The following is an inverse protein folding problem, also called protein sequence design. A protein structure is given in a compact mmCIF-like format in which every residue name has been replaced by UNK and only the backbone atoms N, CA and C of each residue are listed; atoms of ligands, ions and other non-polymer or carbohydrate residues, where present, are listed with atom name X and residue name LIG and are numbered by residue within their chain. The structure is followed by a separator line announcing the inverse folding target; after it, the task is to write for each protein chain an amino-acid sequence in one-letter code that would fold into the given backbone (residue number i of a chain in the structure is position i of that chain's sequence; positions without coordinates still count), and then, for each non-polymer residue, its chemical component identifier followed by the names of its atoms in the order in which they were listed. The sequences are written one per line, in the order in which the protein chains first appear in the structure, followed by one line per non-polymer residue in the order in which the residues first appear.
data_IF_943821124703
#
_entry.id   IF_943821124703
#
_cell.length_a   1.000
_cell.length_b   1.000
_cell.length_c   1.000
_cell.angle_alpha   90.00
_cell.angle_beta   90.00
_cell.angle_gamma   90.00
#
_symmetry.space_group_name_H-M   'P 1'
#
loop_
_entity.id
_entity.type
_entity.pdbx_description
1 polymer ?
#
# COMPACT_ATOMS: atom_id res chain seq x y z
N UNK A 1 9.18 1.02 -13.87
CA UNK A 1 8.78 0.77 -12.42
C UNK A 1 10.12 0.90 -11.53
N UNK A 2 10.40 1.66 -10.87
CA UNK A 2 11.10 1.08 -10.08
C UNK A 2 11.09 0.01 -8.58
N UNK A 3 12.18 -0.77 -8.44
CA UNK A 3 12.11 -1.66 -7.61
C UNK A 3 11.19 -1.73 -6.38
N UNK A 4 11.24 -0.39 -5.68
CA UNK A 4 10.88 -0.24 -4.52
C UNK A 4 9.33 -0.35 -4.65
N UNK A 5 8.57 0.33 -5.70
CA UNK A 5 7.33 0.11 -6.09
C UNK A 5 6.87 -1.51 -5.99
N UNK A 6 7.10 -1.84 -7.34
CA UNK A 6 7.35 -3.40 -7.35
C UNK A 6 7.60 -4.02 -6.16
N UNK A 7 8.19 -4.03 -4.66
CA UNK A 7 8.37 -4.71 -3.69
C UNK A 7 7.04 -4.21 -2.86
N UNK A 8 6.91 -2.80 -2.64
CA UNK A 8 5.44 -2.35 -2.07
C UNK A 8 4.20 -3.05 -2.45
N UNK A 9 4.35 -3.24 -4.01
CA UNK A 9 2.49 -3.69 -4.39
C UNK A 9 3.04 -5.25 -4.06
N UNK A 10 3.82 -5.96 -4.04
CA UNK A 10 4.23 -7.44 -3.83
C UNK A 10 4.02 -7.78 -2.53
N UNK A 11 4.32 -7.20 -1.45
CA UNK A 11 4.17 -7.05 0.24
C UNK A 11 3.19 -6.37 0.51
N UNK A 12 2.44 -6.01 0.15
CA UNK A 12 1.15 -4.43 1.10
C UNK A 12 -0.20 -5.29 0.44
N UNK A 13 0.05 -5.63 -0.88
CA UNK A 13 -1.45 -6.38 -1.59
C UNK A 13 -1.48 -7.25 -0.55
N UNK A 14 -0.79 -8.96 -0.61
CA UNK A 14 -1.23 -9.90 -0.13
C UNK A 14 -1.61 -9.47 1.30
N UNK A 15 -0.95 -9.12 2.40
CA UNK A 15 -0.86 -8.26 3.28
C UNK A 15 -2.59 -8.29 3.81
N UNK A 16 -2.96 -6.89 2.79
CA UNK A 16 -4.31 -6.36 2.93
C UNK A 16 -5.14 -7.58 2.54
N UNK A 17 -4.95 -8.32 1.96
CA UNK A 17 -5.68 -9.49 1.58
C UNK A 17 -5.78 -10.10 2.26
N UNK A 18 -5.09 -11.22 3.30
CA UNK A 18 -4.71 -11.96 4.29
C UNK A 18 -5.45 -11.21 5.63
N UNK A 19 -5.62 -9.88 5.67
CA UNK A 19 -6.12 -8.85 6.39
C UNK A 19 -7.65 -8.87 6.28
N UNK A 20 -7.88 -9.00 5.14
CA UNK A 20 -9.28 -8.81 4.80
C UNK A 20 -10.26 -10.63 5.01
N UNK A 21 -9.22 -11.18 4.42
CA UNK A 21 -10.42 -12.40 5.11
C UNK A 21 -10.29 -12.75 6.71
N UNK A 22 -9.43 -12.27 7.23
CA UNK A 22 -9.24 -12.84 8.67
C UNK A 22 -10.21 -11.79 9.39
N UNK A 23 -10.77 -10.44 9.14
CA UNK A 23 -10.96 -8.86 9.98
C UNK A 23 -12.40 -9.26 9.37
N UNK A 24 -13.29 -9.04 10.31
CA UNK A 24 -14.97 -9.23 9.83
C UNK A 24 -15.45 -7.75 9.43
N UNK A 25 -14.94 -6.68 9.45
CA UNK A 25 -15.26 -5.76 9.28
C UNK A 25 -14.38 -4.90 8.02
N UNK A 26 -14.59 -5.78 6.92
CA UNK A 26 -14.03 -5.80 5.91
C UNK A 26 -14.03 -4.04 5.26
N UNK A 27 -14.55 -2.73 5.31
CA UNK A 27 -15.07 -1.37 5.48
C UNK A 27 -13.45 -1.02 5.41
N UNK A 28 -12.87 -1.39 7.03
CA UNK A 28 -12.01 -0.44 7.88
C UNK A 28 -10.65 -1.15 6.76
N UNK A 29 -10.76 -2.31 6.34
CA UNK A 29 -9.34 -2.86 5.64
C UNK A 29 -9.31 -1.91 4.48
N UNK A 30 -9.90 -1.99 3.22
CA UNK A 30 -10.14 -1.00 2.28
C UNK A 30 -9.27 0.32 2.38
N UNK A 31 -9.91 1.03 3.75
CA UNK A 31 -9.78 2.30 4.06
C UNK A 31 -7.77 1.87 4.80
N UNK A 32 -7.58 1.38 5.45
CA UNK A 32 -6.15 1.13 5.76
C UNK A 32 -5.60 0.88 4.87
N UNK A 33 -5.73 -0.04 3.32
CA UNK A 33 -4.75 -0.32 2.23
C UNK A 33 -4.92 0.96 1.75
N UNK A 34 -5.48 1.80 1.52
CA UNK A 34 -6.11 3.14 0.45
C UNK A 34 -4.96 4.13 1.33
N UNK A 35 -5.26 4.24 2.93
CA UNK A 35 -3.96 5.01 3.14
C UNK A 35 -2.44 4.95 3.07
N UNK A 36 -1.75 3.21 3.49
CA UNK A 36 -0.76 2.75 3.19
C UNK A 36 -0.27 2.89 1.68
N UNK A 37 -1.04 2.97 0.62
CA UNK A 37 -1.00 3.14 -0.68
C UNK A 37 -0.57 4.46 -1.07
N UNK A 38 -1.57 5.24 -0.79
CA UNK A 38 -1.34 6.82 -0.81
C UNK A 38 -0.21 7.08 -0.32
N UNK A 39 -0.13 7.39 0.93
CA UNK A 39 1.31 7.43 1.70
C UNK A 39 2.65 7.04 1.01
N UNK A 40 2.64 5.85 0.40
CA UNK A 40 3.70 5.48 -0.08
C UNK A 40 3.84 6.14 -1.49
N UNK A 41 2.70 6.15 -2.14
CA UNK A 41 2.91 6.96 -4.03
C UNK A 41 3.04 8.36 -2.89
N UNK A 42 2.87 9.03 -2.33
CA UNK A 42 3.21 10.65 -2.18
C UNK A 42 4.95 10.50 -1.85
N UNK A 43 4.87 9.83 -0.43
CA UNK A 43 6.55 9.51 -0.54
C UNK A 43 7.67 9.10 -1.55
N UNK A 44 6.96 8.07 -2.34
CA UNK A 44 7.66 7.74 -3.60
C UNK A 44 7.93 8.86 -4.51
N UNK A 45 6.99 9.52 -4.56
CA UNK A 45 6.81 10.98 -6.24
C UNK A 45 7.36 12.19 -5.41
N UNK A 46 7.76 12.25 -4.21
CA UNK A 46 8.45 13.12 -3.13
C UNK A 46 10.03 13.22 -3.75
N UNK A 47 9.84 12.28 -3.66
CA UNK A 47 12.00 11.45 -3.51
C UNK A 47 12.36 11.83 -5.04
N UNK A 48 11.44 11.35 -5.90
CA UNK A 48 11.20 11.71 -7.43
C UNK A 48 11.67 13.44 -7.84
N UNK A 49 10.75 13.76 -7.51
CA UNK A 49 10.48 15.74 -8.04
C UNK A 49 11.36 16.09 -6.87
N UNK A 50 12.18 15.45 -5.97
CA UNK A 50 13.11 16.48 -5.35
C UNK A 50 15.02 15.77 -5.50
N UNK A 51 14.84 14.91 -6.17
CA UNK A 51 15.93 14.22 -7.34
C UNK A 51 16.28 14.81 -8.24
#
# INVERSE_FOLDING_TARGET
MSIYFVHFLISVLPLSILMAFIASDKKYIFKSFLVVFLGFLFGYFAFFIAA
#
